data_IF_374015825088
#
_entry.id   IF_374015825088
#
_cell.length_a   1.000
_cell.length_b   1.000
_cell.length_c   1.000
_cell.angle_alpha   90.00
_cell.angle_beta   90.00
_cell.angle_gamma   90.00
#
_symmetry.space_group_name_H-M   'P 1'
#
loop_
_entity.id
_entity.type
_entity.pdbx_description
1 polymer ?
#
# COMPACT_ATOMS: atom_id res chain seq x y z
N UNK A 1 -11.74 9.46 -15.84
CA UNK A 1 -10.86 9.45 -14.31
C UNK A 1 -9.64 8.60 -14.49
N UNK A 2 -8.66 9.09 -14.86
CA UNK A 2 -7.17 8.27 -15.65
C UNK A 2 -6.55 8.56 -13.98
N UNK A 3 -6.28 9.83 -13.51
CA UNK A 3 -5.01 10.14 -12.70
C UNK A 3 -6.12 10.65 -10.97
N UNK A 4 -5.31 11.31 -10.44
CA UNK A 4 -6.06 11.85 -8.69
C UNK A 4 -4.61 12.62 -8.23
N UNK A 5 -4.86 13.55 -8.00
CA UNK A 5 -3.62 14.48 -7.39
C UNK A 5 -4.06 14.36 -5.94
N UNK A 6 -4.43 13.58 -5.20
CA UNK A 6 -4.42 13.08 -3.55
C UNK A 6 -3.13 12.24 -3.49
N UNK A 7 -2.51 12.98 -2.48
CA UNK A 7 -1.14 12.53 -2.31
C UNK A 7 -1.32 11.28 -2.33
N UNK A 8 -1.30 10.33 -1.53
CA UNK A 8 -1.44 8.97 -1.45
C UNK A 8 -2.34 7.97 -2.54
N UNK A 9 -3.35 8.63 -3.38
CA UNK A 9 -3.90 7.86 -4.03
C UNK A 9 -3.06 7.30 -5.06
N UNK A 10 -3.75 5.74 -5.21
CA UNK A 10 -3.67 4.45 -6.07
C UNK A 10 -3.15 5.22 -7.57
N UNK A 11 -4.41 5.82 -7.83
CA UNK A 11 -4.40 6.12 -9.21
C UNK A 11 -3.41 7.35 -9.51
N UNK A 12 -2.77 8.35 -8.55
CA UNK A 12 -1.88 9.00 -8.85
C UNK A 12 -0.82 8.90 -9.79
N UNK A 13 -0.73 10.11 -10.56
CA UNK A 13 0.33 10.08 -11.85
C UNK A 13 0.34 8.70 -12.84
N UNK A 14 -1.04 8.24 -12.75
CA UNK A 14 -1.16 7.06 -13.73
C UNK A 14 -2.02 7.98 -15.16
N UNK A 15 -0.94 8.46 -16.40
CA UNK A 15 -1.57 9.45 -17.03
C UNK A 15 -2.07 8.54 -18.34
N UNK A 16 -2.19 7.35 -18.07
CA UNK A 16 -2.79 6.38 -19.02
C UNK A 16 -4.54 5.82 -19.02
N UNK A 17 -4.75 6.46 -17.40
CA UNK A 17 -5.84 5.67 -16.94
C UNK A 17 -4.92 4.92 -15.83
N UNK A 18 -6.01 4.19 -14.81
CA UNK A 18 -6.04 3.32 -13.84
C UNK A 18 -7.68 2.27 -14.13
N UNK A 19 -7.01 0.81 -14.74
CA UNK A 19 -7.79 -0.41 -14.13
C UNK A 19 -7.36 -0.94 -12.53
N UNK A 20 -8.73 -1.27 -12.18
CA UNK A 20 -8.45 -1.79 -11.29
C UNK A 20 -8.90 -3.46 -11.00
N UNK A 21 -8.10 -4.43 -10.83
CA UNK A 21 -8.93 -5.79 -11.05
C UNK A 21 -8.69 -6.18 -9.22
N UNK A 22 -10.06 -6.69 -9.01
CA UNK A 22 -10.38 -7.61 -7.82
C UNK A 22 -10.76 -8.70 -8.23
N UNK A 23 -10.41 -10.00 -7.08
CA UNK A 23 -11.33 -10.80 -6.91
C UNK A 23 -11.53 -10.94 -5.39
N UNK A 24 -13.06 -11.43 -6.09
CA UNK A 24 -13.88 -11.89 -5.12
C UNK A 24 -13.83 -13.45 -4.47
N UNK A 25 -14.20 -13.52 -3.34
CA UNK A 25 -14.13 -15.40 -2.95
C UNK A 25 -14.92 -14.97 -1.54
N UNK A 26 -15.33 -16.62 -1.19
CA UNK A 26 -16.49 -16.77 -0.10
C UNK A 26 -15.51 -16.94 1.28
N UNK A 27 -16.01 -16.49 1.97
CA UNK A 27 -14.91 -17.08 3.52
C UNK A 27 -14.79 -18.57 3.54
N UNK A 28 -15.70 -19.59 3.24
CA UNK A 28 -15.76 -20.75 3.19
C UNK A 28 -14.53 -21.17 2.94
N UNK A 29 -13.31 -20.65 1.93
CA UNK A 29 -12.20 -20.99 1.46
C UNK A 29 -10.89 -20.08 1.82
N UNK A 30 -11.12 -19.87 2.78
CA UNK A 30 -10.53 -18.42 3.47
C UNK A 30 -9.03 -19.60 3.39
N UNK A 31 -8.83 -20.51 4.20
CA UNK A 31 -7.80 -21.16 4.36
C UNK A 31 -6.71 -21.89 2.70
N UNK A 32 -7.13 -21.30 1.64
CA UNK A 32 -6.81 -21.49 0.34
C UNK A 32 -6.31 -20.13 -0.20
N UNK A 33 -7.23 -19.44 0.49
CA UNK A 33 -7.33 -18.10 -0.07
C UNK A 33 -5.85 -17.55 -0.32
N UNK A 34 -4.68 -17.23 0.78
CA UNK A 34 -3.99 -16.44 0.70
C UNK A 34 -2.99 -16.78 -0.36
N UNK A 35 -2.48 -18.62 -0.31
CA UNK A 35 -1.47 -19.05 -0.83
C UNK A 35 -2.10 -18.54 -2.85
N UNK A 36 -3.52 -18.38 -3.26
CA UNK A 36 -3.89 -18.59 -4.27
C UNK A 36 -4.02 -17.15 -5.03
N UNK A 37 -4.41 -16.02 -3.58
CA UNK A 37 -4.27 -14.54 -4.37
C UNK A 37 -2.69 -14.28 -4.36
N UNK A 38 -1.66 -14.72 -3.75
CA UNK A 38 0.03 -14.43 -4.00
C UNK A 38 0.40 -14.71 -5.52
N UNK A 39 -0.39 -16.01 -5.81
CA UNK A 39 -0.28 -17.17 -6.96
C UNK A 39 -0.70 -15.90 -8.36
N UNK A 40 -1.95 -15.26 -8.30
CA UNK A 40 -2.27 -14.40 -9.20
C UNK A 40 -1.97 -12.73 -9.08
N UNK A 41 -1.45 -12.44 -7.63
CA UNK A 41 -0.74 -11.57 -7.23
C UNK A 41 0.96 -11.33 -8.41
N UNK A 42 1.45 -12.74 -8.58
CA UNK A 42 2.72 -12.79 -9.22
C UNK A 42 2.54 -12.76 -10.74
N UNK A 43 1.46 -12.95 -10.82
CA UNK A 43 0.76 -13.37 -12.54
C UNK A 43 0.94 -11.48 -12.93
N UNK A 44 -0.09 -10.92 -11.81
CA UNK A 44 -0.09 -9.20 -12.05
C UNK A 44 0.65 -8.32 -12.37
N UNK A 45 1.79 -8.91 -11.24
CA UNK A 45 2.60 -8.04 -11.07
C UNK A 45 4.11 -8.05 -12.76
N UNK A 46 3.79 -8.97 -13.43
CA UNK A 46 4.53 -9.29 -14.33
C UNK A 46 3.95 -8.69 -16.15
N UNK A 47 2.68 -7.74 -15.64
CA UNK A 47 1.84 -7.55 -17.02
C UNK A 47 3.16 -6.18 -17.04
N UNK A 48 3.29 -6.01 -18.85
CA UNK A 48 4.35 -5.17 -19.38
C UNK A 48 3.36 -4.58 -20.09
N UNK A 49 3.70 -2.81 -20.73
CA UNK A 49 3.29 -2.29 -21.38
C UNK A 49 3.41 -2.45 -23.23
N UNK A 50 2.65 -1.83 -23.78
CA UNK A 50 3.45 -1.76 -25.29
C UNK A 50 4.75 -1.42 -25.68
N UNK A 51 5.62 -1.05 -24.82
CA UNK A 51 7.09 -0.80 -25.13
C UNK A 51 7.84 -1.65 -24.15
N UNK A 52 6.99 -2.62 -23.47
CA UNK A 52 7.90 -3.75 -22.78
C UNK A 52 8.07 -3.40 -21.37
N UNK A 53 7.71 -1.95 -21.05
CA UNK A 53 7.91 -1.96 -19.64
C UNK A 53 6.97 -2.27 -18.54
N UNK A 54 7.55 -2.63 -17.49
CA UNK A 54 6.59 -3.29 -16.69
C UNK A 54 5.28 -2.16 -16.16
N UNK A 55 4.23 -2.40 -16.00
CA UNK A 55 2.79 -1.36 -15.53
C UNK A 55 3.12 -1.78 -14.18
N UNK A 56 2.84 -0.22 -13.87
CA UNK A 56 2.80 0.17 -12.36
C UNK A 56 2.14 0.02 -11.52
N UNK A 57 2.01 -1.61 -10.63
CA UNK A 57 1.07 -1.61 -9.92
C UNK A 57 0.91 -1.00 -8.58
N UNK A 58 -0.04 -0.81 -7.89
CA UNK A 58 -0.68 -0.35 -6.36
C UNK A 58 -1.42 -1.30 -5.91
N UNK A 59 -1.56 -1.42 -4.92
CA UNK A 59 -2.51 -1.98 -3.50
C UNK A 59 -4.21 -0.64 -3.87
N UNK A 60 -5.15 -1.64 -4.07
CA UNK A 60 -6.12 -0.45 -3.67
C UNK A 60 -6.50 -1.21 -2.12
N UNK A 61 -6.24 0.53 -1.35
CA UNK A 61 -6.02 0.80 -0.02
C UNK A 61 -7.08 0.20 0.90
N UNK A 62 -8.72 -0.02 0.48
CA UNK A 62 -9.68 -0.46 1.02
C UNK A 62 -9.56 -1.99 0.88
N UNK A 63 -8.65 -2.85 0.09
CA UNK A 63 -8.71 -4.43 0.06
C UNK A 63 -7.63 -4.90 0.56
N UNK A 64 -7.78 -6.36 0.92
CA UNK A 64 -6.35 -6.98 1.07
C UNK A 64 -5.05 -7.21 0.28
N UNK A 65 -4.14 -6.77 1.44
CA UNK A 65 -2.72 -6.67 0.14
C UNK A 65 -1.23 -6.58 1.32
N UNK A 66 -1.83 -6.54 2.50
CA UNK A 66 -0.58 -6.56 3.65
C UNK A 66 0.24 -8.10 3.93
N UNK A 67 -0.42 -9.18 4.03
CA UNK A 67 0.29 -10.23 3.84
C UNK A 67 0.87 -10.66 2.33
N UNK A 68 0.76 -10.15 1.16
CA UNK A 68 1.81 -10.50 0.40
C UNK A 68 2.90 -9.81 -0.06
N UNK A 69 3.70 -10.46 -0.75
CA UNK A 69 5.52 -10.25 -0.91
C UNK A 69 4.91 -9.71 -3.08
N UNK A 70 5.83 -8.90 -3.20
CA UNK A 70 6.17 -8.77 -4.48
C UNK A 70 7.86 -8.26 -4.94
N UNK A 71 8.02 -9.00 -5.55
CA UNK A 71 9.60 -8.99 -6.24
C UNK A 71 10.14 -10.01 -5.00
N UNK A 72 9.63 -10.82 -4.49
CA UNK A 72 10.28 -11.70 -3.37
C UNK A 72 10.04 -10.80 -1.53
N UNK A 73 9.96 -9.48 -1.86
CA UNK A 73 9.90 -8.33 -0.46
C UNK A 73 8.72 -8.64 -0.05
N UNK A 74 8.34 -7.99 1.26
CA UNK A 74 7.01 -7.85 1.69
C UNK A 74 6.80 -6.73 0.97
N UNK A 75 5.52 -6.15 0.72
CA UNK A 75 4.86 -5.38 0.02
C UNK A 75 4.66 -4.46 0.47
N UNK A 76 4.61 -4.12 1.67
CA UNK A 76 4.54 -3.08 2.49
C UNK A 76 5.85 -2.06 2.41
N UNK A 77 7.20 -3.45 2.20
CA UNK A 77 8.38 -2.35 2.28
C UNK A 77 8.51 -1.89 0.82
N UNK A 78 8.23 -2.67 -0.20
CA UNK A 78 8.05 -1.89 -1.85
C UNK A 78 7.57 -0.30 -1.84
N UNK A 79 6.49 -0.39 -1.25
CA UNK A 79 4.99 0.87 -0.97
C UNK A 79 6.33 2.12 -0.47
N UNK A 80 7.12 1.96 0.80
CA UNK A 80 7.45 2.98 1.44
C UNK A 80 8.72 3.00 0.84
N UNK A 81 9.30 2.08 0.10
CA UNK A 81 11.32 2.52 -0.57
C UNK A 81 10.68 3.16 -1.49
N UNK A 82 9.64 2.78 -2.38
CA UNK A 82 10.01 2.90 -3.74
C UNK A 82 8.79 3.30 -4.46
N UNK A 83 7.48 2.88 -3.92
CA UNK A 83 6.06 3.41 -4.47
C UNK A 83 5.92 4.72 -4.16
N UNK A 84 5.81 5.40 -3.14
CA UNK A 84 5.05 5.98 -2.31
C UNK A 84 5.92 6.82 -1.22
N UNK A 85 7.62 6.64 -1.48
CA UNK A 85 8.42 6.90 -0.69
C UNK A 85 8.45 8.60 -0.51
N UNK A 86 8.36 9.48 -1.77
CA UNK A 86 7.74 10.74 -1.67
C UNK A 86 6.64 11.38 -1.25
N UNK A 87 5.74 10.80 -1.56
CA UNK A 87 4.28 11.00 -1.76
C UNK A 87 3.98 10.91 0.25
N UNK A 88 4.58 9.47 0.80
CA UNK A 88 4.47 9.69 2.30
C UNK A 88 5.38 10.86 3.09
N UNK A 89 6.53 11.26 2.35
CA UNK A 89 6.75 12.16 2.84
C UNK A 89 6.14 13.67 2.40
N UNK A 90 5.30 13.81 1.30
CA UNK A 90 4.01 14.69 1.20
C UNK A 90 3.25 15.15 2.49
N UNK A 91 2.85 14.02 2.51
CA UNK A 91 1.42 13.24 3.41
C UNK A 91 2.08 13.78 4.72
N UNK A 92 3.29 13.54 5.48
CA UNK A 92 4.05 13.91 6.59
C UNK A 92 3.90 15.34 6.80
N UNK A 93 3.91 15.78 6.09
CA UNK A 93 4.41 17.35 5.65
C UNK A 93 2.74 18.00 5.67
N UNK A 94 2.07 17.80 5.18
CA UNK A 94 0.64 18.22 5.17
C UNK A 94 -0.28 17.88 6.57
N UNK A 95 0.02 16.90 7.12
CA UNK A 95 -0.57 16.36 8.63
C UNK A 95 0.10 17.41 9.48
N UNK A 96 1.56 17.59 9.27
CA UNK A 96 1.78 18.42 10.24
C UNK A 96 1.65 20.43 10.04
N UNK A 97 1.60 20.56 9.06
CA UNK A 97 0.66 21.63 8.88
C UNK A 97 -0.90 21.67 9.29
N UNK A 98 -1.56 20.57 9.39
CA UNK A 98 -2.77 20.71 9.66
C UNK A 98 -3.02 20.54 11.14
N UNK A 99 -1.77 20.00 11.82
CA UNK A 99 -1.82 19.96 13.29
C UNK A 99 -1.56 20.95 14.13
N UNK A 100 -0.40 21.66 12.78
CA UNK A 100 -0.27 23.26 13.65
C UNK A 100 -1.80 24.30 13.75
N UNK A 101 -2.47 24.08 12.68
CA UNK A 101 -3.68 24.90 12.65
C UNK A 101 -4.66 24.40 12.95
N UNK A 102 -4.93 23.45 13.73
CA UNK A 102 -6.25 22.48 14.37
C UNK A 102 -5.90 22.24 15.68
N UNK A 103 -4.94 22.18 16.47
CA UNK A 103 -4.50 21.95 17.47
C UNK A 103 -5.09 20.41 18.16
N UNK A 104 -4.99 19.43 16.57
CA UNK A 104 -5.26 17.85 16.59
C UNK A 104 -3.42 16.98 16.73
N UNK A 105 -3.74 16.43 17.42
CA UNK A 105 -2.77 15.33 17.70
C UNK A 105 -2.26 14.34 16.62
N UNK A 106 -1.91 15.01 15.56
CA UNK A 106 -1.80 14.42 14.47
C UNK A 106 -1.15 13.03 14.41
N UNK A 107 -0.43 12.93 15.36
CA UNK A 107 0.42 11.63 15.40
C UNK A 107 -0.24 10.38 15.99
N UNK A 108 -1.04 11.10 17.03
CA UNK A 108 -2.08 10.05 18.18
C UNK A 108 -3.05 9.32 16.54
N UNK A 109 -3.78 10.24 16.48
CA UNK A 109 -4.59 10.02 14.93
C UNK A 109 -3.95 8.58 14.09
N UNK A 110 -2.68 9.01 13.68
CA UNK A 110 -1.96 8.02 12.59
C UNK A 110 -1.31 6.95 13.03
N UNK A 111 -1.20 6.85 14.62
CA UNK A 111 -0.58 5.61 15.51
C UNK A 111 -1.39 4.49 15.45
N UNK A 112 -2.90 4.81 15.70
CA UNK A 112 -4.16 3.91 15.39
C UNK A 112 -4.65 3.59 14.58
N UNK A 113 -4.02 4.53 13.05
CA UNK A 113 -4.39 3.98 11.60
C UNK A 113 -3.65 2.43 11.41
N UNK A 114 -4.53 1.97 9.99
CA UNK A 114 -4.14 1.24 9.45
C UNK A 114 -2.81 1.16 8.47
N UNK A 115 -2.43 2.75 8.52
CA UNK A 115 -1.06 3.25 7.69
C UNK A 115 -0.23 3.52 8.98
N UNK A 116 -0.44 3.04 9.93
CA UNK A 116 1.10 3.04 11.10
C UNK A 116 2.23 2.38 10.66
N UNK A 117 2.03 1.08 10.27
CA UNK A 117 2.86 0.87 9.55
C UNK A 117 3.62 1.28 8.71
N UNK A 118 2.91 1.97 7.44
CA UNK A 118 3.21 2.28 6.34
C UNK A 118 4.26 3.62 6.72
N UNK A 119 4.03 4.28 7.77
CA UNK A 119 3.50 5.61 7.94
C UNK A 119 5.32 5.84 9.04
N UNK A 120 5.02 5.11 9.55
CA UNK A 120 6.64 4.81 10.88
C UNK A 120 7.79 4.88 9.86
N UNK A 121 8.89 5.53 11.01
CA UNK A 121 10.11 5.59 10.52
C UNK A 121 10.26 4.27 10.29
N UNK A 122 11.74 3.69 9.29
CA UNK A 122 12.54 2.93 9.16
C UNK A 122 13.41 2.50 10.60
N UNK A 123 12.96 1.75 11.44
CA UNK A 123 13.76 1.60 12.52
C UNK A 123 14.36 0.43 12.27
N UNK A 124 15.54 0.76 11.99
CA UNK A 124 16.85 -0.95 11.65
C UNK A 124 16.80 -1.41 13.32
N UNK A 125 16.48 -2.34 13.32
CA UNK A 125 15.88 -3.11 14.81
C UNK A 125 14.86 -4.49 14.68
N UNK A 126 15.49 -5.68 15.00
CA UNK A 126 15.40 -6.57 14.83
C UNK A 126 13.72 -6.96 15.57
N UNK A 127 12.86 -7.60 14.48
CA UNK A 127 11.63 -7.69 14.55
C UNK A 127 11.13 -9.21 15.59
N UNK A 128 10.89 -8.71 16.45
CA UNK A 128 10.37 -9.88 17.28
C UNK A 128 8.89 -10.31 17.11
N UNK A 129 8.58 -11.48 16.53
CA UNK A 129 6.22 -11.42 15.97
C UNK A 129 6.21 -11.19 16.93
N UNK A 130 4.67 -10.22 17.44
CA UNK A 130 4.06 -10.03 17.84
C UNK A 130 2.75 -10.68 17.08
N UNK A 131 1.90 -11.43 17.12
CA UNK A 131 1.37 -12.32 17.01
C UNK A 131 0.06 -11.23 17.10
N UNK A 132 -1.16 -11.37 16.24
CA UNK A 132 -2.51 -10.56 16.28
C UNK A 132 -3.35 -11.14 17.17
N UNK A 133 -3.80 -10.41 17.91
CA UNK A 133 -5.22 -11.30 18.83
C UNK A 133 -6.59 -11.49 17.78
N UNK A 134 -6.88 -12.46 17.93
CA UNK A 134 -8.03 -13.02 17.33
C UNK A 134 -9.59 -12.23 17.32
#
# INVERSE_FOLDING_TARGET
>A
MGSSEVTLAPQRSHKLGTCAIEILTLKVVADIWEPYAQQVLDKWINYKDNDGKQVVIRPHWAKEWYPYTVDGNPWIEKLKKETYKNEIAEFKGLMAAIEKDTQVQVQEVLAKSFFRRLLAKSSCGVFRSETMPN
#
